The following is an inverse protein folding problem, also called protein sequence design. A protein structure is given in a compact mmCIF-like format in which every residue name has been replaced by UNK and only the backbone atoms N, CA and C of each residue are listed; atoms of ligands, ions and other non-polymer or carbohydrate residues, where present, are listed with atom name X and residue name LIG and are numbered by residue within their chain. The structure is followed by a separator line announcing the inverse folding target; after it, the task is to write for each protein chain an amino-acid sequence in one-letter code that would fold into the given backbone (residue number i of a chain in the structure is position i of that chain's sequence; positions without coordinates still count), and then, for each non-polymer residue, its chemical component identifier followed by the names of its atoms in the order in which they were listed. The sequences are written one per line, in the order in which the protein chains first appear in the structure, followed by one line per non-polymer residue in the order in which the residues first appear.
data_IF_535755183870
#
_entry.id   IF_535755183870
#
_cell.length_a   1.000
_cell.length_b   1.000
_cell.length_c   1.000
_cell.angle_alpha   90.00
_cell.angle_beta   90.00
_cell.angle_gamma   90.00
#
_symmetry.space_group_name_H-M   'P 1'
#
loop_
_entity.id
_entity.type
_entity.pdbx_description
1 polymer ?
#
# COMPACT_ATOMS: atom_id res chain seq x y z
N UNK A 1 -4.48 29.71 -12.28
CA UNK A 1 -4.75 28.96 -13.35
C UNK A 1 -4.99 27.53 -12.91
N UNK A 2 -5.81 27.20 -12.32
CA UNK A 2 -5.45 25.73 -12.09
C UNK A 2 -6.15 24.83 -12.72
N UNK A 3 -5.57 23.28 -13.17
CA UNK A 3 -6.37 22.59 -14.08
C UNK A 3 -7.44 21.85 -13.85
N UNK A 4 -8.92 22.16 -14.15
CA UNK A 4 -9.85 21.26 -13.32
C UNK A 4 -9.47 19.95 -13.59
N UNK A 5 -9.51 18.96 -12.36
CA UNK A 5 -9.75 17.73 -12.54
C UNK A 5 -11.71 17.71 -12.91
N UNK A 6 -11.61 17.82 -14.34
CA UNK A 6 -13.39 17.06 -14.63
C UNK A 6 -13.02 15.64 -14.35
N UNK A 7 -14.08 15.34 -13.48
CA UNK A 7 -14.48 13.86 -13.81
C UNK A 7 -15.82 13.82 -14.64
N UNK A 8 -15.39 12.68 -15.46
CA UNK A 8 -16.17 12.56 -16.46
C UNK A 8 -17.68 11.80 -15.83
N UNK A 9 -18.64 12.55 -15.49
CA UNK A 9 -20.45 11.85 -14.85
C UNK A 9 -20.86 11.38 -16.61
N UNK A 10 -19.99 10.08 -16.08
CA UNK A 10 -20.74 8.79 -17.04
C UNK A 10 -22.33 8.30 -16.58
N UNK A 11 -23.35 8.87 -16.04
CA UNK A 11 -24.52 8.13 -15.48
C UNK A 11 -24.04 6.78 -16.68
N UNK A 12 -23.96 5.68 -16.05
CA UNK A 12 -24.72 4.48 -17.15
C UNK A 12 -25.31 3.65 -15.97
N UNK A 13 -26.59 3.99 -16.17
CA UNK A 13 -27.53 3.14 -15.94
C UNK A 13 -27.76 1.82 -16.71
N UNK A 14 -27.57 0.91 -15.76
CA UNK A 14 -26.91 -0.64 -15.69
C UNK A 14 -28.53 -1.40 -16.87
N UNK A 15 -27.71 -1.49 -17.86
CA UNK A 15 -28.76 -2.03 -19.21
C UNK A 15 -29.05 -3.36 -18.44
N UNK A 16 -30.81 -3.23 -18.94
CA UNK A 16 -31.71 -4.59 -18.66
C UNK A 16 -31.25 -5.70 -19.47
N UNK A 17 -30.27 -6.75 -18.84
CA UNK A 17 -30.23 -7.85 -19.77
C UNK A 17 -29.46 -9.24 -18.91
N UNK A 18 -29.90 -9.82 -18.96
CA UNK A 18 -29.93 -11.33 -18.10
C UNK A 18 -29.05 -11.10 -16.58
N UNK A 19 -29.48 -11.63 -15.81
CA UNK A 19 -28.49 -11.53 -14.62
C UNK A 19 -27.81 -12.88 -14.49
N UNK A 20 -26.23 -12.25 -14.96
CA UNK A 20 -25.19 -12.99 -15.58
C UNK A 20 -24.88 -13.81 -13.68
N UNK A 21 -24.90 -14.64 -13.34
CA UNK A 21 -23.91 -15.43 -11.94
C UNK A 21 -23.29 -14.14 -11.45
N UNK A 22 -22.75 -13.88 -10.33
CA UNK A 22 -21.70 -13.09 -9.85
C UNK A 22 -20.40 -14.18 -10.06
N UNK A 23 -19.56 -12.69 -11.14
CA UNK A 23 -18.58 -13.73 -11.52
C UNK A 23 -17.84 -13.84 -10.29
N UNK A 24 -16.62 -14.55 -10.59
CA UNK A 24 -16.01 -15.64 -9.45
C UNK A 24 -14.61 -15.11 -9.86
N UNK A 25 -13.68 -14.54 -9.23
CA UNK A 25 -12.29 -14.15 -9.46
C UNK A 25 -11.63 -15.21 -8.63
N UNK A 26 -10.39 -15.87 -9.21
CA UNK A 26 -9.30 -16.16 -8.18
C UNK A 26 -8.30 -15.14 -7.86
N UNK A 27 -7.99 -14.91 -6.68
CA UNK A 27 -6.91 -13.90 -6.17
C UNK A 27 -5.49 -15.18 -5.84
N UNK A 28 -4.59 -14.81 -6.15
CA UNK A 28 -3.02 -15.07 -5.79
C UNK A 28 -2.44 -14.35 -5.17
N UNK A 29 -2.00 -14.02 -4.21
CA UNK A 29 -1.08 -13.19 -3.84
C UNK A 29 -0.25 -13.40 -2.04
N UNK A 30 1.39 -12.98 -2.48
CA UNK A 30 1.68 -13.15 -1.27
C UNK A 30 2.25 -12.64 -0.09
N UNK A 31 0.98 -11.55 0.14
CA UNK A 31 0.08 -10.72 1.07
C UNK A 31 -1.06 -11.08 1.71
N UNK A 32 -1.32 -11.40 2.38
CA UNK A 32 -2.56 -11.69 3.37
C UNK A 32 -2.71 -11.98 4.87
N UNK A 33 -3.89 -11.44 5.18
CA UNK A 33 -3.45 -11.43 6.82
C UNK A 33 -3.47 -13.22 7.29
N UNK A 34 -2.62 -13.21 8.52
CA UNK A 34 -2.63 -14.53 8.88
C UNK A 34 -2.76 -14.41 10.41
N UNK A 35 -2.90 -15.49 10.76
CA UNK A 35 -2.81 -15.76 12.39
C UNK A 35 -1.93 -15.10 13.30
N UNK A 36 -2.08 -13.90 14.11
CA UNK A 36 -0.24 -13.69 14.40
C UNK A 36 -0.09 -12.55 13.73
N UNK A 37 -0.49 -12.23 12.22
CA UNK A 37 -0.42 -11.36 11.67
C UNK A 37 -1.26 -11.04 10.67
N UNK A 38 -2.32 -9.51 11.35
CA UNK A 38 -3.19 -9.07 10.62
C UNK A 38 -3.50 -7.68 9.72
N UNK A 39 -2.38 -7.03 10.32
CA UNK A 39 -1.69 -6.46 8.99
C UNK A 39 -0.96 -6.62 7.93
N UNK A 40 -0.36 -7.46 7.47
CA UNK A 40 -0.01 -8.03 6.20
C UNK A 40 -0.74 -8.12 5.12
N UNK A 41 -1.13 -7.62 4.39
CA UNK A 41 -2.22 -7.71 2.99
C UNK A 41 -3.06 -7.43 3.80
N UNK A 42 -3.69 -6.87 5.06
CA UNK A 42 -5.15 -6.79 5.43
C UNK A 42 -6.08 -5.72 3.67
N UNK A 43 -5.15 -4.97 3.11
CA UNK A 43 -5.79 -3.92 2.28
C UNK A 43 -6.24 -5.13 0.93
N UNK A 44 -5.69 -6.09 0.82
CA UNK A 44 -6.21 -7.37 -0.19
C UNK A 44 -7.20 -7.75 0.19
N UNK A 45 -7.60 -8.32 1.54
CA UNK A 45 -8.77 -8.71 2.34
C UNK A 45 -10.12 -7.86 1.99
N UNK A 46 -9.59 -6.80 2.86
CA UNK A 46 -10.82 -5.89 2.58
C UNK A 46 -11.38 -5.37 1.38
N UNK A 47 -10.43 -5.26 0.24
CA UNK A 47 -10.82 -5.02 -0.77
C UNK A 47 -11.80 -5.73 -1.49
N UNK A 48 -11.03 -7.04 -1.29
CA UNK A 48 -11.63 -8.53 -1.89
C UNK A 48 -13.44 -8.45 -0.98
N UNK A 49 -13.15 -8.80 0.31
CA UNK A 49 -14.66 -8.63 0.76
C UNK A 49 -15.95 -7.51 0.42
N UNK A 50 -14.87 -6.21 -0.42
CA UNK A 50 -15.96 -5.21 -0.44
C UNK A 50 -16.69 -5.26 -2.27
N UNK A 51 -15.79 -6.16 -2.78
CA UNK A 51 -16.13 -6.73 -4.20
C UNK A 51 -17.81 -7.34 -3.80
N UNK A 52 -17.65 -8.11 -3.12
CA UNK A 52 -19.22 -8.73 -3.39
C UNK A 52 -20.74 -7.54 -3.40
N UNK A 53 -20.76 -6.70 -2.95
CA UNK A 53 -21.48 -5.52 -3.00
C UNK A 53 -21.69 -5.05 -4.87
N UNK A 54 -20.76 -5.63 -5.60
CA UNK A 54 -20.17 -5.18 -7.11
C UNK A 54 -20.52 -6.55 -7.69
N UNK A 55 -21.29 -7.10 -7.61
CA UNK A 55 -21.54 -9.02 -8.02
C UNK A 55 -19.94 -9.72 -8.06
N UNK A 56 -19.29 -9.07 -7.84
CA UNK A 56 -17.72 -10.12 -7.66
C UNK A 56 -17.61 -10.86 -6.68
N UNK A 57 -17.51 -12.27 -6.56
CA UNK A 57 -17.26 -13.27 -5.12
C UNK A 57 -15.69 -13.57 -5.59
N UNK A 58 -15.05 -14.21 -4.63
CA UNK A 58 -13.43 -14.41 -4.91
C UNK A 58 -13.41 -15.54 -4.02
N UNK A 59 -12.58 -16.21 -4.95
CA UNK A 59 -11.56 -17.56 -3.95
C UNK A 59 -9.88 -16.98 -3.77
N UNK A 60 -9.55 -16.87 -2.57
CA UNK A 60 -8.21 -16.35 -2.34
C UNK A 60 -6.78 -17.75 -1.93
N UNK A 61 -5.94 -17.68 -2.65
CA UNK A 61 -5.20 -18.20 -2.45
C UNK A 61 -3.81 -17.57 -2.05
N UNK A 62 -3.47 -17.60 -0.90
CA UNK A 62 -2.25 -17.05 -0.39
C UNK A 62 -1.03 -17.87 -0.55
N UNK A 63 0.29 -17.35 -0.15
CA UNK A 63 1.33 -17.93 -1.28
C UNK A 63 2.49 -17.59 -0.62
N UNK A 64 3.47 -18.66 0.22
CA UNK A 64 4.34 -18.64 0.81
C UNK A 64 5.25 -20.00 0.64
N UNK A 65 6.58 -18.83 0.77
CA UNK A 65 7.98 -20.19 0.29
C UNK A 65 7.85 -21.39 1.75
N UNK A 66 8.13 -22.43 1.36
CA UNK A 66 8.45 -23.77 2.08
C UNK A 66 9.63 -23.30 3.16
N UNK A 67 10.72 -22.37 2.81
CA UNK A 67 11.33 -21.92 3.93
C UNK A 67 11.05 -20.87 4.52
N UNK A 68 9.78 -20.17 4.83
CA UNK A 68 9.10 -19.39 5.81
C UNK A 68 8.63 -20.20 6.77
N UNK A 69 7.78 -19.80 8.03
CA UNK A 69 6.75 -20.48 8.69
C UNK A 69 5.83 -20.72 8.07
N UNK A 70 5.25 -21.71 8.55
CA UNK A 70 3.54 -22.23 8.44
C UNK A 70 2.83 -21.04 8.40
N UNK A 71 1.91 -20.30 7.80
CA UNK A 71 1.11 -19.16 7.87
C UNK A 71 -0.38 -19.76 7.95
N UNK A 72 -0.73 -19.57 9.05
CA UNK A 72 -2.51 -20.32 9.36
C UNK A 72 -3.60 -18.76 8.87
N UNK A 73 -4.47 -19.23 8.60
CA UNK A 73 -5.26 -17.89 8.05
C UNK A 73 -5.98 -17.39 9.41
N UNK A 74 -6.12 -16.13 9.08
CA UNK A 74 -6.90 -15.15 9.98
C UNK A 74 -8.21 -15.42 10.10
N UNK A 75 -8.81 -15.22 11.54
CA UNK A 75 -10.54 -15.74 11.29
C UNK A 75 -11.15 -14.68 10.44
N UNK A 76 -11.01 -13.65 10.79
CA UNK A 76 -11.63 -12.31 9.23
C UNK A 76 -11.45 -12.51 8.03
N UNK A 77 -10.33 -13.14 7.62
CA UNK A 77 -9.84 -12.73 6.63
C UNK A 77 -9.45 -14.63 5.96
N UNK A 78 -10.62 -15.53 5.55
CA UNK A 78 -10.09 -16.87 5.24
C UNK A 78 -9.91 -16.66 3.53
N UNK A 79 -8.44 -17.53 3.80
CA UNK A 79 -7.94 -17.75 2.48
C UNK A 79 -7.36 -19.31 2.26
N UNK A 80 -6.88 -19.79 1.76
CA UNK A 80 -5.75 -20.97 1.07
C UNK A 80 -4.64 -20.66 1.04
N UNK A 81 -3.66 -21.31 1.89
CA UNK A 81 -1.99 -21.18 2.21
C UNK A 81 -1.76 -22.11 1.84
N UNK A 82 -1.18 -21.80 -0.19
CA UNK A 82 -0.14 -22.79 -0.66
C UNK A 82 1.37 -22.02 -0.46
N UNK A 83 1.86 -23.46 0.12
CA UNK A 83 3.86 -23.39 0.25
C UNK A 83 4.14 -24.02 -1.12
N UNK A 84 5.41 -23.20 -1.18
CA UNK A 84 5.99 -23.01 -2.57
C UNK A 84 7.52 -23.56 -2.68
N UNK A 85 8.58 -24.32 -3.33
CA UNK A 85 9.38 -24.19 -3.25
C UNK A 85 10.00 -23.12 -4.17
N UNK A 86 11.00 -22.34 -3.19
CA UNK A 86 11.58 -21.18 -3.84
C UNK A 86 13.08 -20.91 -3.01
N UNK A 87 13.99 -20.96 -3.76
CA UNK A 87 15.31 -20.34 -3.15
C UNK A 87 15.85 -18.77 -2.63
N UNK A 88 15.71 -19.17 -1.32
CA UNK A 88 15.98 -17.63 -0.68
C UNK A 88 16.49 -16.47 -1.26
N UNK A 89 16.23 -15.71 -1.04
CA UNK A 89 16.25 -14.41 -1.71
C UNK A 89 15.79 -13.84 -3.34
N UNK A 90 16.68 -12.75 -3.38
CA UNK A 90 16.07 -12.56 -4.88
C UNK A 90 16.52 -13.29 -6.24
N UNK A 91 17.60 -14.42 -5.68
CA UNK A 91 17.68 -15.30 -6.94
C UNK A 91 16.96 -16.46 -7.32
N UNK A 92 15.53 -16.70 -6.53
CA UNK A 92 14.99 -17.47 -7.00
C UNK A 92 13.64 -17.24 -7.40
N UNK A 93 13.31 -16.09 -7.63
CA UNK A 93 12.31 -15.06 -7.52
C UNK A 93 11.58 -15.48 -9.41
N UNK A 94 12.55 -15.45 -10.38
CA UNK A 94 12.38 -15.53 -11.79
C UNK A 94 12.13 -17.17 -11.79
N UNK A 95 12.07 -18.24 -11.25
CA UNK A 95 11.80 -19.61 -11.30
C UNK A 95 10.52 -19.61 -10.11
N UNK A 96 10.63 -18.77 -9.03
CA UNK A 96 9.21 -18.35 -8.08
C UNK A 96 7.77 -19.37 -8.67
N UNK A 97 7.32 -18.38 -10.24
CA UNK A 97 6.48 -18.62 -10.51
C UNK A 97 6.12 -20.00 -11.20
N UNK A 98 7.03 -21.00 -11.58
CA UNK A 98 6.99 -21.87 -12.39
C UNK A 98 6.36 -22.95 -11.33
N UNK A 99 7.53 -22.90 -10.35
CA UNK A 99 7.40 -23.93 -8.84
C UNK A 99 5.90 -23.46 -8.09
N UNK A 100 5.47 -22.40 -8.39
CA UNK A 100 4.28 -21.98 -7.93
C UNK A 100 3.08 -22.52 -8.58
N UNK A 101 3.38 -22.55 -9.86
CA UNK A 101 2.07 -22.77 -10.95
C UNK A 101 2.17 -24.85 -10.55
N UNK A 102 3.43 -25.30 -10.32
CA UNK A 102 3.57 -26.47 -10.20
C UNK A 102 2.50 -27.17 -9.12
N UNK A 103 2.81 -26.30 -8.28
CA UNK A 103 1.74 -26.57 -6.91
C UNK A 103 0.00 -26.14 -6.58
N UNK A 104 -0.25 -25.33 -7.71
CA UNK A 104 -1.63 -24.77 -8.38
C UNK A 104 -2.48 -25.49 -8.90
N UNK A 105 -1.21 -26.52 -9.87
CA UNK A 105 -2.55 -27.41 -10.74
C UNK A 105 -2.69 -28.97 -10.31
N UNK A 106 -2.65 -28.71 -8.81
CA UNK A 106 -3.74 -29.99 -7.92
C UNK A 106 -4.65 -29.38 -7.53
N UNK A 107 -4.61 -28.07 -7.49
CA UNK A 107 -5.89 -27.08 -6.57
C UNK A 107 -6.58 -26.42 -7.76
N UNK A 108 -6.37 -25.88 -8.44
CA UNK A 108 -7.03 -24.58 -8.97
C UNK A 108 -7.75 -25.07 -10.16
N UNK A 109 -7.54 -26.29 -10.88
CA UNK A 109 -8.68 -26.89 -11.60
C UNK A 109 -9.44 -27.26 -10.92
N UNK A 110 -9.75 -28.07 -9.74
CA UNK A 110 -10.52 -28.83 -9.18
C UNK A 110 -11.74 -27.53 -8.89
N UNK A 111 -10.94 -26.47 -8.16
CA UNK A 111 -11.83 -25.27 -7.91
C UNK A 111 -12.55 -24.86 -9.05
N UNK A 112 -11.74 -24.61 -10.49
CA UNK A 112 -12.69 -24.61 -11.07
C UNK A 112 -13.52 -25.45 -11.69
N UNK A 113 -13.71 -26.65 -11.46
CA UNK A 113 -14.48 -27.02 -12.09
C UNK A 113 -15.88 -27.45 -11.07
N UNK A 114 -15.43 -27.02 -9.57
CA UNK A 114 -16.76 -26.69 -8.46
C UNK A 114 -17.27 -25.68 -9.25
N UNK A 115 -16.08 -24.76 -8.96
CA UNK A 115 -17.10 -23.14 -9.21
C UNK A 115 -15.89 -22.82 -10.29
N UNK A 116 -16.90 -22.41 -11.79
CA UNK A 116 -15.95 -21.78 -12.91
C UNK A 116 -15.37 -20.63 -12.03
N UNK A 117 -14.31 -20.37 -12.62
CA UNK A 117 -13.43 -19.13 -11.99
C UNK A 117 -13.29 -18.57 -13.50
N UNK A 118 -13.85 -16.97 -13.54
CA UNK A 118 -13.80 -16.10 -14.84
C UNK A 118 -12.58 -15.33 -14.93
N UNK A 119 -12.23 -14.66 -14.17
CA UNK A 119 -10.64 -13.85 -13.86
C UNK A 119 -9.59 -14.37 -12.84
N UNK A 120 -8.47 -14.51 -13.52
CA UNK A 120 -7.20 -14.90 -12.13
C UNK A 120 -7.13 -13.13 -11.85
N UNK A 121 -7.28 -13.01 -10.61
CA UNK A 121 -6.23 -11.82 -10.04
C UNK A 121 -4.97 -12.14 -9.34
N UNK A 122 -3.76 -11.52 -9.80
CA UNK A 122 -2.78 -11.84 -9.19
C UNK A 122 -1.88 -10.43 -8.57
N UNK A 123 -1.36 -10.72 -7.14
CA UNK A 123 -0.55 -8.98 -6.54
C UNK A 123 0.78 -9.55 -6.79
N UNK A 124 1.38 -8.94 -7.67
CA UNK A 124 2.77 -8.80 -7.68
C UNK A 124 3.14 -9.17 -9.06
N UNK A 125 3.89 -9.19 -9.72
CA UNK A 125 4.73 -9.75 -10.88
C UNK A 125 5.15 -11.11 -10.28
N UNK A 126 5.92 -11.28 -9.64
CA UNK A 126 6.87 -12.75 -9.39
C UNK A 126 6.25 -12.33 -7.83
N UNK A 127 5.61 -14.16 -7.52
CA UNK A 127 5.75 -14.99 -8.16
C UNK A 127 4.26 -15.51 -8.31
N UNK A 128 3.53 -14.87 -8.18
CA UNK A 128 1.94 -15.04 -8.37
C UNK A 128 1.47 -14.83 -9.79
N UNK A 129 1.89 -13.24 -10.24
CA UNK A 129 1.78 -13.04 -11.75
C UNK A 129 2.15 -14.17 -12.94
N UNK A 130 3.34 -14.53 -12.69
CA UNK A 130 4.39 -16.02 -13.24
C UNK A 130 3.25 -16.61 -13.30
N UNK A 131 2.65 -17.12 -12.11
CA UNK A 131 1.84 -18.72 -11.97
C UNK A 131 0.47 -18.26 -12.80
N UNK A 132 -0.01 -17.10 -12.63
CA UNK A 132 -1.07 -16.77 -13.03
C UNK A 132 -1.11 -16.62 -14.46
N UNK A 133 -0.40 -16.00 -15.17
CA UNK A 133 0.26 -15.85 -16.39
C UNK A 133 0.30 -17.44 -17.23
N UNK A 134 0.89 -18.81 -16.14
CA UNK A 134 0.80 -19.97 -16.52
C UNK A 134 -0.51 -20.65 -16.33
N UNK A 135 -1.45 -20.45 -15.43
CA UNK A 135 -3.10 -21.04 -15.35
C UNK A 135 -3.40 -20.43 -16.16
N UNK A 136 -3.73 -19.10 -16.59
CA UNK A 136 -4.41 -18.54 -17.44
C UNK A 136 -3.92 -19.29 -18.89
N UNK A 137 -3.30 -19.42 -19.39
CA UNK A 137 -3.42 -20.49 -20.88
C UNK A 137 -3.51 -21.84 -20.71
N UNK A 138 -3.17 -22.57 -19.08
CA UNK A 138 -3.75 -23.83 -19.02
C UNK A 138 -5.32 -24.11 -19.16
N UNK A 139 -5.80 -23.01 -18.70
CA UNK A 139 -7.47 -22.62 -18.36
C UNK A 139 -8.29 -22.38 -19.28
N UNK A 140 -7.51 -21.86 -19.97
CA UNK A 140 -8.29 -20.37 -20.75
C UNK A 140 -9.04 -19.46 -20.68
N UNK A 141 -8.23 -18.92 -19.29
CA UNK A 141 -8.83 -17.69 -18.44
C UNK A 141 -8.16 -16.78 -18.42
N UNK A 142 -8.61 -14.99 -18.33
CA UNK A 142 -7.77 -14.29 -18.30
C UNK A 142 -7.27 -13.58 -17.00
N UNK A 143 -6.53 -13.35 -16.97
CA UNK A 143 -5.34 -12.57 -15.77
C UNK A 143 -5.77 -11.36 -15.82
N UNK A 144 -5.20 -10.70 -14.70
CA UNK A 144 -5.03 -9.17 -14.48
C UNK A 144 -3.84 -9.29 -12.97
N UNK A 145 -2.90 -8.27 -12.85
CA UNK A 145 -2.05 -8.07 -12.26
C UNK A 145 -1.89 -6.49 -11.14
N UNK A 146 -1.90 -6.45 -10.38
CA UNK A 146 -2.06 -5.66 -9.40
C UNK A 146 -0.76 -5.58 -8.85
N UNK A 147 -0.04 -4.31 -9.21
CA UNK A 147 1.33 -3.64 -8.54
C UNK A 147 1.62 -2.98 -7.59
N UNK A 148 2.36 -3.21 -6.93
CA UNK A 148 2.58 -2.38 -5.43
C UNK A 148 3.77 -1.35 -5.12
N UNK A 149 4.44 -1.57 -6.07
CA UNK A 149 5.14 -0.54 -6.31
C UNK A 149 7.06 -1.22 -5.88
N UNK A 150 7.14 -1.70 -4.73
CA UNK A 150 8.80 -2.24 -4.78
C UNK A 150 8.73 -3.37 -5.87
N UNK A 151 7.82 -4.31 -5.98
CA UNK A 151 7.86 -5.23 -6.94
C UNK A 151 8.27 -4.52 -8.41
N UNK A 152 7.76 -3.27 -8.97
CA UNK A 152 8.43 -3.00 -10.45
C UNK A 152 9.79 -2.00 -9.94
N UNK A 153 9.91 -1.62 -8.60
CA UNK A 153 11.32 -0.80 -8.34
C UNK A 153 12.07 -1.91 -8.30
N UNK A 154 12.47 -3.25 -7.51
CA UNK A 154 13.36 -4.06 -7.33
C UNK A 154 13.33 -4.48 -9.04
N UNK A 155 12.52 -4.35 -10.07
CA UNK A 155 12.79 -5.00 -11.24
C UNK A 155 13.42 -4.49 -11.78
N UNK A 156 13.07 -2.94 -12.04
CA UNK A 156 13.65 -1.70 -12.69
C UNK A 156 14.66 -1.34 -12.48
N UNK A 157 15.00 -1.51 -10.82
CA UNK A 157 16.41 -0.42 -10.82
C UNK A 157 17.64 -1.51 -10.09
N UNK A 158 17.27 -2.60 -9.49
CA UNK A 158 18.28 -3.83 -8.93
C UNK A 158 18.98 -4.20 -10.67
N UNK A 159 20.61 -4.17 -10.21
CA UNK A 159 21.59 -4.42 -11.34
C UNK A 159 21.54 -5.75 -11.24
N UNK A 160 22.72 -6.12 -11.80
CA UNK A 160 23.20 -7.58 -12.04
C UNK A 160 22.56 -8.73 -12.96
N UNK A 161 23.00 -9.84 -13.12
CA UNK A 161 22.39 -11.39 -13.71
C UNK A 161 21.35 -11.60 -13.17
N UNK A 162 20.71 -11.79 -12.13
CA UNK A 162 19.45 -12.16 -11.63
C UNK A 162 18.65 -10.91 -11.94
N UNK A 163 18.82 -9.42 -11.81
CA UNK A 163 17.75 -8.78 -12.28
C UNK A 163 17.22 -8.50 -13.28
N UNK A 164 18.47 -9.37 -14.03
CA UNK A 164 17.55 -9.10 -16.16
C UNK A 164 16.61 -10.10 -15.91
N UNK A 165 17.18 -11.50 -15.46
CA UNK A 165 16.54 -12.80 -15.53
C UNK A 165 15.03 -12.58 -14.84
N UNK A 166 14.88 -11.73 -13.74
CA UNK A 166 13.63 -10.94 -13.11
C UNK A 166 12.93 -9.87 -14.10
N UNK A 167 13.66 -9.10 -14.17
CA UNK A 167 13.11 -8.37 -15.28
C UNK A 167 12.50 -8.62 -16.56
N UNK A 168 12.97 -9.79 -17.22
CA UNK A 168 12.60 -10.38 -18.03
C UNK A 168 10.69 -11.22 -18.03
N UNK A 169 10.94 -12.12 -16.68
CA UNK A 169 9.86 -12.97 -16.46
C UNK A 169 8.76 -11.69 -15.92
N UNK A 170 9.13 -10.71 -15.37
CA UNK A 170 8.08 -9.61 -15.09
C UNK A 170 7.43 -8.73 -16.36
N UNK A 171 8.33 -8.52 -17.96
CA UNK A 171 7.79 -8.33 -18.67
C UNK A 171 6.93 -9.45 -19.46
N UNK A 172 7.13 -10.39 -18.94
CA UNK A 172 6.45 -11.30 -20.15
C UNK A 172 5.17 -11.64 -19.33
N UNK A 173 4.98 -11.17 -17.87
CA UNK A 173 3.73 -11.07 -17.20
C UNK A 173 3.31 -9.88 -17.71
N UNK A 174 3.59 -9.09 -17.53
CA UNK A 174 2.71 -7.81 -18.03
C UNK A 174 2.15 -7.46 -19.49
N UNK A 175 2.90 -8.36 -20.17
CA UNK A 175 2.62 -8.62 -22.02
C UNK A 175 1.78 -9.27 -21.41
N UNK A 176 1.32 -10.02 -20.40
CA UNK A 176 0.15 -11.24 -21.37
C UNK A 176 -0.89 -11.05 -19.99
N UNK A 177 -1.28 -9.76 -19.30
CA UNK A 177 -2.08 -9.69 -18.49
C UNK A 177 -2.88 -8.99 -19.54
N UNK A 178 -4.63 -9.38 -19.35
CA UNK A 178 -5.80 -8.36 -19.87
C UNK A 178 -5.32 -7.19 -19.56
N UNK A 179 -4.91 -6.56 -18.45
CA UNK A 179 -5.05 -5.38 -17.49
C UNK A 179 -3.48 -5.39 -16.62
N UNK A 180 -2.91 -4.64 -16.40
CA UNK A 180 -1.81 -4.00 -15.02
C UNK A 180 -2.30 -3.19 -14.63
N UNK A 181 -2.76 -3.46 -13.36
CA UNK A 181 -3.35 -2.40 -12.51
C UNK A 181 -2.06 -1.76 -11.85
N UNK A 182 -2.18 -0.85 -11.31
CA UNK A 182 -1.28 0.14 -10.94
C UNK A 182 -1.53 0.64 -9.70
N UNK A 183 -1.42 0.67 -8.76
CA UNK A 183 -1.39 1.32 -7.57
C UNK A 183 -1.54 3.16 -7.01
N UNK A 184 -0.96 3.64 -8.11
CA UNK A 184 -0.63 5.40 -8.18
C UNK A 184 -0.11 5.12 -9.04
N UNK A 185 -0.50 6.76 -10.01
CA UNK A 185 0.33 6.86 -11.26
C UNK A 185 1.75 6.68 -10.97
N UNK A 186 2.49 7.45 -9.65
CA UNK A 186 4.03 7.12 -9.93
C UNK A 186 4.22 5.18 -10.27
N UNK A 187 3.32 4.55 -9.84
CA UNK A 187 3.78 3.03 -9.83
C UNK A 187 3.70 3.04 -11.82
N UNK A 188 3.03 3.36 -11.97
CA UNK A 188 2.44 3.28 -13.58
C UNK A 188 3.84 4.07 -14.04
N UNK A 189 4.55 5.22 -13.79
CA UNK A 189 5.26 5.90 -14.69
C UNK A 189 6.50 4.92 -14.64
N UNK A 190 6.80 4.30 -13.38
CA UNK A 190 8.04 3.85 -13.17
C UNK A 190 7.63 2.40 -14.11
N UNK A 191 6.45 2.03 -14.10
CA UNK A 191 6.36 0.43 -15.26
C UNK A 191 6.79 0.88 -16.84
N UNK A 192 5.96 1.73 -17.11
CA UNK A 192 6.37 2.28 -18.84
C UNK A 192 7.31 2.87 -18.75
N UNK A 193 8.61 3.51 -18.03
CA UNK A 193 9.98 4.00 -17.90
C UNK A 193 10.78 3.03 -18.22
N UNK A 194 10.35 1.51 -17.16
CA UNK A 194 11.35 0.77 -16.69
C UNK A 194 11.05 -0.45 -17.80
N UNK A 195 9.94 -1.04 -18.15
CA UNK A 195 9.42 -1.65 -18.91
C UNK A 195 9.33 -1.90 -20.18
N UNK A 196 8.66 -0.68 -21.03
CA UNK A 196 8.14 -0.31 -22.03
C UNK A 196 6.63 0.04 -22.18
N UNK A 197 6.98 0.94 -23.10
CA UNK A 197 5.03 1.62 -23.70
C UNK A 197 4.03 1.10 -23.64
N UNK A 198 4.02 -0.28 -24.26
CA UNK A 198 3.18 -1.08 -24.82
C UNK A 198 2.67 -1.82 -24.12
N UNK A 199 2.59 -1.72 -22.68
CA UNK A 199 1.40 -2.58 -21.70
C UNK A 199 -0.03 -1.87 -21.11
N UNK A 200 -0.55 -2.54 -21.35
CA UNK A 200 -2.12 -1.73 -21.27
C UNK A 200 -2.11 -1.74 -19.63
N UNK A 201 -2.09 -0.35 -19.07
CA UNK A 201 -2.09 -0.26 -17.75
C UNK A 201 -2.67 0.91 -17.36
N UNK A 202 -3.31 0.29 -16.18
CA UNK A 202 -4.82 1.30 -15.72
C UNK A 202 -4.03 2.16 -13.89
N UNK A 203 -4.51 2.84 -13.66
CA UNK A 203 -4.41 3.15 -11.78
C UNK A 203 -5.56 2.82 -11.50
N UNK A 204 -5.37 1.87 -10.19
CA UNK A 204 -6.45 1.95 -9.27
C UNK A 204 -6.06 2.09 -7.64
N UNK A 205 -6.23 3.82 -6.95
CA UNK A 205 -5.50 3.51 -5.78
C UNK A 205 -6.49 2.24 -5.05
N UNK A 206 -5.45 2.70 -3.79
CA UNK A 206 -5.94 1.58 -2.73
C UNK A 206 -6.86 2.53 -1.94
N UNK A 207 -7.97 1.61 -1.42
CA UNK A 207 -8.95 2.52 -0.61
C UNK A 207 -8.65 2.47 0.77
N UNK A 208 -9.38 2.78 1.84
CA UNK A 208 -9.19 2.74 3.09
C UNK A 208 -10.78 2.68 3.28
N UNK A 209 -10.85 1.82 4.48
CA UNK A 209 -12.10 1.47 5.63
C UNK A 209 -12.30 3.04 6.25
N UNK A 210 -13.24 3.35 5.92
CA UNK A 210 -13.95 4.96 6.69
C UNK A 210 -14.37 4.84 7.54
N UNK A 211 -15.31 3.87 7.83
CA UNK A 211 -16.00 3.47 8.71
C UNK A 211 -15.21 2.82 10.43
N UNK A 212 -14.06 2.32 9.82
CA UNK A 212 -12.99 2.03 10.85
C UNK A 212 -12.02 3.15 11.29
N UNK A 213 -11.62 3.66 10.12
CA UNK A 213 -10.52 4.58 10.39
C UNK A 213 -11.28 5.89 9.83
N UNK A 214 -11.95 6.31 11.10
CA UNK A 214 -12.76 7.33 11.53
C UNK A 214 -12.47 8.16 12.54
N UNK A 215 -12.41 9.63 12.58
CA UNK A 215 -12.75 10.61 13.87
C UNK A 215 -13.29 9.88 14.93
N UNK A 216 -13.03 9.97 16.06
CA UNK A 216 -13.81 9.78 17.65
C UNK A 216 -14.71 10.62 17.54
N UNK A 217 -16.05 9.91 18.11
CA UNK A 217 -17.17 10.54 17.65
C UNK A 217 -16.77 11.40 19.10
N UNK A 218 -17.33 12.96 18.66
CA UNK A 218 -16.99 14.29 19.58
C UNK A 218 -15.97 14.79 20.07
N UNK A 219 -14.78 14.10 19.44
CA UNK A 219 -13.96 14.22 19.49
C UNK A 219 -13.10 15.94 19.16
N UNK A 220 -13.21 17.21 20.34
CA UNK A 220 -12.48 18.52 20.13
C UNK A 220 -11.01 17.91 19.42
N UNK A 221 -10.50 18.81 18.53
CA UNK A 221 -8.75 18.95 18.67
C UNK A 221 -8.48 18.70 19.92
N UNK A 222 -7.79 17.63 20.72
CA UNK A 222 -6.75 17.99 21.48
C UNK A 222 -5.97 19.29 22.19
N UNK A 223 -6.69 20.29 22.32
CA UNK A 223 -5.69 21.64 22.23
C UNK A 223 -3.79 21.16 23.34
N UNK A 224 -3.82 20.08 23.84
CA UNK A 224 -2.77 20.22 24.45
C UNK A 224 -1.81 19.30 24.31
N UNK A 225 -1.93 18.20 23.17
CA UNK A 225 -1.14 17.31 22.09
C UNK A 225 -0.35 17.62 21.27
N UNK A 226 0.87 18.04 21.72
CA UNK A 226 2.62 17.85 20.64
C UNK A 226 2.53 16.68 20.82
N UNK A 227 1.83 15.26 19.87
CA UNK A 227 2.15 13.95 19.51
C UNK A 227 2.04 13.93 18.19
N UNK A 228 3.38 13.41 17.81
CA UNK A 228 3.70 13.19 16.44
C UNK A 228 3.78 11.27 15.91
N UNK A 229 3.19 11.03 15.47
CA UNK A 229 2.79 9.21 14.96
C UNK A 229 3.48 9.03 13.72
N UNK A 230 4.48 8.11 14.31
CA UNK A 230 4.57 7.18 12.63
C UNK A 230 3.57 6.12 12.73
N UNK A 231 3.63 5.08 11.81
CA UNK A 231 3.38 4.11 11.06
C UNK A 231 3.68 3.33 10.28
N UNK A 232 4.91 2.28 10.72
CA UNK A 232 5.22 1.70 9.46
C UNK A 232 6.40 0.97 9.94
N UNK A 233 6.72 0.07 8.95
CA UNK A 233 8.33 -0.85 9.31
C UNK A 233 10.13 0.06 9.27
N UNK A 234 10.50 -0.32 10.15
CA UNK A 234 11.55 -0.18 10.69
C UNK A 234 12.65 0.16 9.84
N UNK A 235 12.91 0.84 8.89
CA UNK A 235 13.76 0.86 7.38
C UNK A 235 13.98 2.18 7.20
N UNK A 236 15.62 2.09 6.60
CA UNK A 236 16.08 3.37 6.26
C UNK A 236 15.24 4.14 5.02
N UNK A 237 14.95 3.67 4.40
CA UNK A 237 13.91 4.21 3.86
C UNK A 237 12.49 4.78 3.83
N UNK A 238 12.15 4.64 5.01
CA UNK A 238 11.02 5.17 5.70
C UNK A 238 11.24 6.80 6.02
N UNK A 239 12.34 6.89 6.77
CA UNK A 239 12.43 8.31 7.01
C UNK A 239 12.35 8.37 8.42
N UNK A 240 12.36 7.56 9.29
CA UNK A 240 12.67 7.75 10.82
C UNK A 240 13.96 8.75 11.15
N UNK A 241 14.86 8.23 10.39
CA UNK A 241 15.80 9.24 10.79
C UNK A 241 15.51 10.54 11.07
N UNK A 242 15.44 10.68 9.44
CA UNK A 242 14.73 12.45 9.43
C UNK A 242 13.90 12.71 10.35
N UNK A 243 13.06 12.24 10.88
CA UNK A 243 11.63 12.35 12.11
C UNK A 243 12.96 12.78 13.31
N UNK A 244 13.31 11.75 13.50
CA UNK A 244 14.19 12.10 14.73
C UNK A 244 15.23 13.01 15.31
N UNK A 245 15.79 13.67 13.85
CA UNK A 245 16.47 14.39 13.75
C UNK A 245 15.70 15.92 14.01
N UNK A 246 14.63 15.73 13.12
CA UNK A 246 13.88 17.07 13.18
C UNK A 246 13.11 17.48 14.48
N UNK A 247 12.93 15.96 15.55
CA UNK A 247 12.50 16.11 16.86
C UNK A 247 13.44 16.87 17.70
N UNK A 248 14.99 16.58 17.44
CA UNK A 248 15.52 16.87 18.14
C UNK A 248 16.12 18.49 17.75
N UNK A 249 15.78 19.30 17.19
CA UNK A 249 15.86 20.61 16.44
C UNK A 249 14.61 21.23 17.14
N UNK A 250 13.32 20.67 17.37
CA UNK A 250 12.12 21.13 17.75
C UNK A 250 12.13 21.03 19.44
N UNK A 251 13.34 20.52 19.90
CA UNK A 251 13.02 19.94 21.08
C UNK A 251 12.98 21.50 22.22
N UNK A 252 13.93 22.71 22.14
CA UNK A 252 13.33 23.53 22.90
C UNK A 252 12.45 24.54 22.61
N UNK A 253 11.48 24.59 21.16
CA UNK A 253 10.75 25.27 20.62
C UNK A 253 9.00 24.22 21.43
N UNK A 254 9.42 23.33 21.32
CA UNK A 254 8.47 22.38 22.02
C UNK A 254 8.83 21.30 23.13
N UNK A 255 8.95 21.89 24.05
CA UNK A 255 9.24 20.88 25.40
C UNK A 255 8.27 19.82 25.34
N UNK A 256 6.75 19.95 24.85
CA UNK A 256 6.03 19.14 25.32
C UNK A 256 5.73 17.84 24.15
N UNK A 257 6.56 17.83 23.25
CA UNK A 257 6.75 17.38 22.18
C UNK A 257 7.25 15.63 22.23
N UNK A 258 5.92 14.78 21.95
CA UNK A 258 6.19 13.43 21.68
C UNK A 258 5.82 12.81 20.54
N UNK A 259 6.54 11.66 20.21
CA UNK A 259 6.72 10.97 19.06
C UNK A 259 6.31 9.85 19.26
N UNK A 260 5.33 8.68 19.15
CA UNK A 260 5.57 7.32 18.97
C UNK A 260 5.80 6.97 17.52
N UNK A 261 5.96 6.12 17.55
CA UNK A 261 6.61 4.93 16.46
C UNK A 261 6.03 3.50 16.60
N UNK A 262 5.36 3.20 15.91
CA UNK A 262 4.14 2.20 15.97
C UNK A 262 5.11 1.24 14.48
N UNK A 263 5.80 -0.21 14.56
CA UNK A 263 5.93 -1.14 13.88
C UNK A 263 7.47 -1.37 14.23
N UNK A 264 8.09 -2.25 12.79
CA UNK A 264 9.22 -2.87 13.53
C UNK A 264 9.70 -3.29 12.54
N UNK A 265 10.94 -3.86 12.78
CA UNK A 265 11.86 -4.22 11.70
C UNK A 265 13.62 -4.13 11.56
N UNK A 266 14.36 -4.62 10.87
CA UNK A 266 15.68 -4.61 11.12
C UNK A 266 16.62 -3.42 11.69
N UNK A 267 16.24 -2.24 11.20
CA UNK A 267 16.78 -0.72 11.93
C UNK A 267 16.41 -0.26 13.24
N UNK A 268 15.38 -0.81 13.90
CA UNK A 268 15.15 -0.73 14.76
C UNK A 268 16.05 -0.35 15.87
N UNK A 269 16.89 -0.79 16.15
CA UNK A 269 18.05 -0.64 17.20
C UNK A 269 19.26 0.21 17.30
N UNK A 270 19.12 0.75 15.19
CA UNK A 270 19.90 1.80 14.86
C UNK A 270 19.04 2.83 15.30
N UNK A 271 17.86 2.69 15.10
CA UNK A 271 16.73 4.10 15.29
C UNK A 271 16.99 4.34 16.96
N UNK A 272 16.68 3.47 17.86
CA UNK A 272 16.46 3.72 19.24
C UNK A 272 17.95 4.35 19.30
N UNK A 273 19.46 3.59 19.30
CA UNK A 273 20.85 3.75 19.84
C UNK A 273 20.70 5.97 19.18
N UNK A 274 19.96 5.43 17.93
CA UNK A 274 20.35 7.57 17.58
C UNK A 274 19.44 8.30 18.26
N UNK A 275 18.25 7.73 19.39
CA UNK A 275 17.75 8.79 20.15
C UNK A 275 18.37 8.92 21.50
N UNK A 276 19.32 7.95 21.59
CA UNK A 276 20.09 8.22 23.05
C UNK A 276 21.08 9.24 22.24
N UNK A 277 21.69 9.09 21.18
CA UNK A 277 22.60 9.69 20.63
C UNK A 277 22.21 11.10 20.33
N UNK A 278 21.28 11.67 19.80
CA UNK A 278 20.36 13.28 19.75
C UNK A 278 19.90 13.64 21.13
N UNK A 279 19.82 12.71 22.41
CA UNK A 279 19.59 13.64 23.66
C UNK A 279 17.91 13.37 23.59
N UNK A 280 17.06 12.58 22.89
CA UNK A 280 15.88 12.53 22.64
C UNK A 280 14.99 11.27 23.19
N UNK A 281 15.99 10.47 23.64
CA UNK A 281 15.38 9.05 23.92
C UNK A 281 13.87 9.27 24.93
N UNK A 282 13.94 10.26 25.60
CA UNK A 282 12.66 10.75 26.41
C UNK A 282 11.35 10.88 25.73
N UNK A 283 11.51 11.52 24.52
CA UNK A 283 10.86 12.20 23.42
C UNK A 283 10.27 11.28 22.74
N UNK A 284 10.59 9.98 22.75
CA UNK A 284 10.23 9.10 21.42
C UNK A 284 9.86 7.43 22.31
N UNK A 285 8.88 7.19 21.65
CA UNK A 285 8.55 5.88 22.04
C UNK A 285 8.17 4.95 20.92
N UNK A 286 9.17 3.47 20.92
CA UNK A 286 8.77 2.56 19.85
C UNK A 286 7.87 1.69 20.60
N UNK A 287 6.59 1.46 20.29
CA UNK A 287 5.80 0.57 20.61
C UNK A 287 6.07 -0.83 19.97
N UNK A 288 6.40 -0.91 18.78
CA UNK A 288 6.64 -2.16 18.55
C UNK A 288 5.71 -2.41 17.43
N UNK A 289 5.11 -3.33 16.99
CA UNK A 289 3.91 -3.82 16.12
C UNK A 289 2.61 -3.91 16.91
N UNK A 290 1.18 -2.95 16.85
CA UNK A 290 0.35 -3.13 17.20
C UNK A 290 -0.98 -3.79 15.92
N UNK A 291 -2.16 -3.97 17.10
CA UNK A 291 -3.22 -4.14 15.56
C UNK A 291 -3.93 -3.02 15.63
N UNK A 292 -4.79 -3.46 14.41
CA UNK A 292 -5.17 -2.59 13.81
C UNK A 292 -6.12 -1.81 14.17
N UNK A 293 -6.56 -1.72 15.61
CA UNK A 293 -7.08 -1.33 16.16
C UNK A 293 -6.45 -0.12 17.13
N UNK A 294 -5.57 -0.70 17.50
CA UNK A 294 -4.65 -0.02 18.10
C UNK A 294 -3.98 1.40 17.43
N UNK A 295 -3.74 0.81 15.90
CA UNK A 295 -3.03 1.75 14.99
C UNK A 295 -3.98 2.98 14.81
N UNK A 296 -5.69 2.61 14.51
CA UNK A 296 -6.53 3.53 14.53
C UNK A 296 -6.53 4.27 15.54
N UNK A 297 -6.69 3.89 17.17
CA UNK A 297 -6.79 4.43 18.54
C UNK A 297 -5.44 5.59 18.41
N UNK A 298 -4.67 5.07 17.88
CA UNK A 298 -3.29 6.36 17.63
C UNK A 298 -3.22 7.05 16.95
N UNK A 299 -3.76 7.25 15.44
CA UNK A 299 -4.15 7.61 14.57
C UNK A 299 -5.24 9.17 15.00
N UNK A 300 -5.97 8.57 15.78
CA UNK A 300 -6.88 9.30 16.29
C UNK A 300 -6.62 10.07 17.54
N UNK A 301 -5.80 9.55 18.13
CA UNK A 301 -5.05 10.46 19.42
C UNK A 301 -4.30 11.47 19.05
N UNK A 302 -3.38 11.19 17.73
CA UNK A 302 -1.93 12.01 17.38
C UNK A 302 -2.70 13.84 17.15
N UNK A 303 -1.88 14.47 17.17
CA UNK A 303 -1.78 15.71 16.50
C UNK A 303 -1.37 15.62 14.89
N UNK A 304 -0.12 15.27 14.26
CA UNK A 304 -0.08 15.27 13.21
C UNK A 304 0.45 13.36 13.16
N UNK A 305 0.46 12.98 11.51
CA UNK A 305 1.05 11.86 11.27
C UNK A 305 2.11 12.07 10.30
N UNK A 306 2.99 11.32 10.34
CA UNK A 306 4.63 12.35 9.83
C UNK A 306 5.26 10.32 9.08
N UNK A 307 5.12 10.19 8.03
CA UNK A 307 6.12 9.15 7.13
C UNK A 307 6.70 9.99 6.17
N UNK A 308 7.65 10.43 6.25
CA UNK A 308 8.82 11.21 5.29
C UNK A 308 9.55 10.16 4.10
N UNK A 309 8.83 9.12 3.22
CA UNK A 309 9.22 7.75 3.17
C UNK A 309 10.07 8.53 1.74
N UNK A 310 11.19 7.96 1.56
CA UNK A 310 11.99 7.66 -0.04
C UNK A 310 11.65 7.09 -0.76
N UNK A 311 10.55 6.02 -0.70
CA UNK A 311 9.82 5.24 -1.51
C UNK A 311 8.88 4.45 -0.58
N UNK A 312 7.59 5.07 -1.73
CA UNK A 312 6.17 4.57 -1.31
C UNK A 312 5.78 4.45 -2.89
N UNK A 313 4.91 3.59 -3.14
CA UNK A 313 4.04 3.24 -4.58
C UNK A 313 3.02 3.97 -4.02
N UNK A 314 1.99 4.03 -2.83
CA UNK A 314 1.06 4.71 -2.54
C UNK A 314 0.88 4.83 -0.77
N UNK A 315 1.01 3.95 -0.27
CA UNK A 315 0.87 4.04 1.16
C UNK A 315 -0.07 4.08 1.79
N UNK A 316 -0.69 3.08 2.18
CA UNK A 316 -2.50 2.78 3.05
C UNK A 316 -2.43 3.89 4.02
N UNK A 317 -1.00 3.59 4.95
CA UNK A 317 -1.35 4.13 6.13
C UNK A 317 -1.46 5.80 6.47
N UNK A 318 -1.06 5.81 5.09
CA UNK A 318 -1.34 7.82 4.38
C UNK A 318 -2.89 8.30 4.53
N UNK A 319 -3.68 6.98 4.16
CA UNK A 319 -4.99 6.98 3.57
C UNK A 319 -5.81 6.90 5.30
N UNK A 320 -5.39 6.30 5.66
CA UNK A 320 -5.85 5.75 7.04
C UNK A 320 -5.85 6.86 8.00
N UNK A 321 -4.88 7.48 8.26
CA UNK A 321 -4.56 8.93 9.02
C UNK A 321 -5.26 9.69 8.45
N UNK A 322 -5.35 10.35 7.37
CA UNK A 322 -6.16 11.02 6.36
C UNK A 322 -7.71 10.58 6.60
N UNK A 323 -8.05 9.39 6.72
CA UNK A 323 -9.32 8.94 7.08
C UNK A 323 -9.59 9.48 8.26
N UNK A 324 -8.92 9.28 9.65
CA UNK A 324 -8.99 9.85 11.03
C UNK A 324 -9.02 11.02 10.97
N UNK A 325 -9.19 12.11 9.81
CA UNK A 325 -9.07 13.04 9.63
C UNK A 325 -7.83 13.90 10.73
N UNK A 326 -6.70 13.62 10.41
CA UNK A 326 -5.30 14.23 10.81
C UNK A 326 -4.72 14.80 9.66
N UNK A 327 -3.91 15.70 9.84
CA UNK A 327 -3.16 15.96 8.90
C UNK A 327 -1.39 15.21 9.09
N UNK A 328 -1.58 15.05 7.73
CA UNK A 328 -0.57 14.09 7.44
C UNK A 328 0.99 14.92 6.85
N UNK A 329 2.09 14.32 6.92
CA UNK A 329 3.36 15.08 6.70
C UNK A 329 3.82 13.46 5.74
N UNK A 330 4.04 13.94 4.60
CA UNK A 330 4.84 13.40 3.16
C UNK A 330 5.66 13.78 2.50
N UNK A 331 6.78 13.13 1.91
CA UNK A 331 7.82 13.49 0.25
C UNK A 331 6.90 13.58 -0.97
N UNK A 332 7.06 14.78 -1.36
CA UNK A 332 6.76 14.69 -2.80
C UNK A 332 7.88 14.01 -3.80
N UNK A 333 6.78 13.28 -4.81
CA UNK A 333 7.29 12.62 -5.60
C UNK A 333 7.31 10.94 -5.46
N UNK A 334 6.29 10.85 -4.51
CA UNK A 334 5.88 9.97 -3.83
C UNK A 334 4.81 9.61 -4.23
N UNK A 335 3.89 8.47 -4.05
CA UNK A 335 2.70 8.01 -4.45
C UNK A 335 1.40 8.65 -3.99
N UNK A 336 1.92 9.25 -2.56
CA UNK A 336 0.94 9.71 -1.62
C UNK A 336 0.83 11.45 -2.43
N UNK A 337 1.78 11.65 -3.25
CA UNK A 337 1.89 13.55 -3.73
C UNK A 337 0.72 13.16 -4.34
N UNK A 338 0.16 12.02 -5.26
CA UNK A 338 -0.92 12.08 -6.50
C UNK A 338 -2.73 12.65 -5.31
N UNK A 339 -2.62 12.17 -4.04
CA UNK A 339 -3.32 12.68 -3.31
C UNK A 339 -3.58 13.74 -2.67
N UNK A 340 -2.22 14.21 -1.92
CA UNK A 340 -1.82 15.65 -1.07
C UNK A 340 -1.28 16.72 -1.55
N UNK A 341 -2.54 17.80 -1.66
CA UNK A 341 -2.70 19.09 -2.03
C UNK A 341 -1.97 19.73 -0.75
N UNK A 342 -0.91 20.06 -1.28
CA UNK A 342 0.17 21.02 0.29
C UNK A 342 -0.35 21.95 0.64
N UNK A 343 -0.79 22.14 1.88
CA UNK A 343 -1.29 23.32 3.06
C UNK A 343 -3.16 23.14 2.86
N UNK A 344 -3.87 22.54 1.92
CA UNK A 344 -5.10 22.34 1.85
C UNK A 344 -5.54 20.83 2.14
N UNK A 345 -4.83 19.91 2.18
CA UNK A 345 -5.25 18.45 2.95
C UNK A 345 -4.12 17.75 3.30
N UNK A 346 -3.03 18.38 3.36
CA UNK A 346 -1.73 17.43 3.94
C UNK A 346 -0.68 18.39 3.92
N UNK A 347 0.78 18.19 4.20
CA UNK A 347 1.73 19.05 4.43
C UNK A 347 2.99 17.80 3.37
N UNK A 348 2.89 18.28 1.67
CA UNK A 348 4.28 17.96 1.12
C UNK A 348 5.77 18.63 1.74
N UNK A 349 6.72 18.03 2.36
CA UNK A 349 8.41 18.05 2.19
C UNK A 349 8.90 17.84 0.78
N UNK A 350 9.98 18.55 0.48
CA UNK A 350 10.93 17.92 -0.87
C UNK A 350 10.98 16.44 -0.59
N UNK A 351 11.18 16.08 -2.05
CA UNK A 351 11.00 14.41 -2.52
C UNK A 351 12.82 14.22 -2.11
N UNK A 352 13.68 13.47 -1.36
CA UNK A 352 15.36 13.31 -1.53
C UNK A 352 15.57 11.75 -2.12
N UNK A 353 14.98 12.14 -3.18
CA UNK A 353 15.33 10.47 -4.14
C UNK A 353 16.35 11.29 -5.22
N UNK A 354 17.54 10.99 -5.19
CA UNK A 354 18.52 10.76 -6.75
C UNK A 354 18.55 9.62 -6.42
N UNK A 355 18.56 8.24 -7.59
CA UNK A 355 18.67 7.13 -7.32
C UNK A 355 20.63 7.18 -7.83
N UNK A 356 20.88 6.24 -6.53
CA UNK A 356 22.50 6.33 -6.45
C UNK A 356 23.21 6.53 -6.01
N UNK A 357 22.92 7.99 -5.51
CA UNK A 357 23.76 8.69 -4.70
C UNK A 357 23.49 8.39 -3.03
N UNK A 358 24.72 8.29 -2.20
CA UNK A 358 24.55 8.29 -0.92
C UNK A 358 23.92 9.50 -0.33
N UNK A 359 23.29 9.59 0.61
CA UNK A 359 22.50 10.57 0.55
C UNK A 359 22.94 11.57 1.72
N UNK A 360 23.15 12.59 1.51
CA UNK A 360 22.73 13.71 2.74
C UNK A 360 21.66 13.60 3.22
N UNK A 361 21.49 13.65 4.65
CA UNK A 361 20.56 13.70 5.70
C UNK A 361 19.59 15.49 5.44
N UNK A 362 19.96 15.51 3.85
CA UNK A 362 18.63 16.61 3.44
C UNK A 362 17.58 16.50 3.42
N UNK A 363 16.22 17.93 4.21
CA UNK A 363 15.26 17.92 4.36
C UNK A 363 14.78 17.93 6.32
N UNK A 364 15.82 18.00 6.73
CA UNK A 364 15.17 17.70 8.02
C UNK A 364 14.82 19.19 8.61
N UNK A 365 15.34 20.37 7.77
CA UNK A 365 14.95 21.37 8.52
C UNK A 365 13.52 21.79 7.96
N UNK A 366 13.51 21.70 6.21
CA UNK A 366 11.71 21.79 6.21
C UNK A 366 11.17 20.49 6.53
N UNK A 367 11.62 19.67 7.30
CA UNK A 367 10.56 18.48 7.78
C UNK A 367 10.01 19.84 9.11
N UNK A 368 11.15 19.82 10.00
CA UNK A 368 10.84 20.57 11.68
C UNK A 368 10.14 21.98 11.17
N UNK A 369 10.84 22.69 9.94
CA UNK A 369 9.82 23.67 9.85
C UNK A 369 8.50 23.30 9.45
N UNK A 370 8.00 22.60 8.69
CA UNK A 370 6.90 22.15 7.97
C UNK A 370 6.00 21.83 9.99
N UNK A 371 6.60 20.83 10.62
CA UNK A 371 6.22 20.64 11.68
C UNK A 371 6.13 21.23 12.96
N UNK A 372 6.61 22.39 12.83
CA UNK A 372 6.70 23.86 13.24
C UNK A 372 5.43 24.31 12.77
N UNK A 373 5.25 24.26 11.53
CA UNK A 373 4.15 25.05 11.62
C UNK A 373 2.87 24.55 12.15
N UNK A 374 2.83 23.29 11.97
CA UNK A 374 1.57 22.61 12.35
C UNK A 374 1.25 22.83 13.77
N UNK A 375 2.43 22.42 14.29
CA UNK A 375 2.02 22.27 15.89
C UNK A 375 1.52 23.54 16.56
N UNK A 376 2.13 24.59 15.81
CA UNK A 376 1.81 26.09 16.35
C UNK A 376 0.25 26.72 16.41
N UNK A 377 -0.13 25.76 15.48
CA UNK A 377 -1.74 26.17 14.72
C UNK A 377 -2.43 24.91 14.74
N UNK A 378 -3.16 24.58 15.95
CA UNK A 378 -4.26 23.35 16.19
C UNK A 378 -5.44 23.83 14.68
N UNK A 379 -5.75 24.45 14.59
CA UNK A 379 -6.26 25.43 13.43
C UNK A 379 -6.37 24.99 12.36
N UNK A 380 -5.49 24.88 11.74
CA UNK A 380 -4.56 24.84 10.59
C UNK A 380 -4.51 23.21 10.58
N UNK A 381 -3.97 22.28 11.61
CA UNK A 381 -4.25 20.98 11.83
C UNK A 381 -5.51 20.11 11.60
N UNK A 382 -6.61 20.90 12.42
CA UNK A 382 -8.15 20.71 12.15
C UNK A 382 -8.01 21.04 10.74
N UNK A 383 -8.39 22.00 10.12
CA UNK A 383 -8.69 22.64 8.30
C UNK A 383 -7.83 21.36 7.56
N UNK A 384 -6.52 21.26 7.59
CA UNK A 384 -6.08 20.21 6.90
C UNK A 384 -6.42 18.89 7.21
N UNK A 385 -7.14 18.26 8.08
CA UNK A 385 -7.44 16.65 8.88
C UNK A 385 -8.40 16.89 8.22
N UNK A 386 -9.39 17.94 8.40
CA UNK A 386 -10.43 17.91 7.18
C UNK A 386 -11.00 17.63 6.37
N UNK A 387 -10.44 18.73 5.07
CA UNK A 387 -9.75 18.45 4.28
C UNK A 387 -9.22 17.05 3.78
N UNK A 388 -8.37 16.31 4.40
CA UNK A 388 -7.86 15.17 4.38
C UNK A 388 -8.88 14.33 3.91
N UNK A 389 -9.51 13.89 5.43
CA UNK A 389 -10.61 13.04 5.51
C UNK A 389 -11.51 13.31 4.27
N UNK A 390 -12.47 14.28 3.89
CA UNK A 390 -13.08 14.81 2.62
C UNK A 390 -12.45 14.27 1.41
N UNK A 391 -11.37 14.17 0.94
CA UNK A 391 -10.27 13.40 0.25
C UNK A 391 -10.56 11.90 -0.36
N UNK A 392 -10.94 11.41 1.30
CA UNK A 392 -10.76 10.11 1.23
C UNK A 392 -12.17 9.57 0.99
N UNK A 393 -13.18 10.33 1.37
CA UNK A 393 -14.86 9.62 1.47
C UNK A 393 -14.95 9.86 0.24
N UNK A 394 -14.56 11.37 -0.87
CA UNK A 394 -14.84 11.06 -1.97
C UNK A 394 -14.03 10.62 -3.06
N UNK A 395 -13.48 9.65 -3.03
CA UNK A 395 -12.94 8.70 -3.97
C UNK A 395 -11.74 8.31 -3.47
N UNK A 396 -11.77 7.88 -2.23
CA UNK A 396 -10.02 6.63 -2.16
C UNK A 396 -11.19 5.54 -0.68
N UNK A 397 -12.34 5.58 -0.86
CA UNK A 397 -12.77 4.25 -0.12
C UNK A 397 -12.67 2.77 -0.70
N UNK A 398 -13.00 1.66 0.28
CA UNK A 398 -12.83 0.60 -0.24
C UNK A 398 -13.87 -0.18 -1.32
N UNK A 399 -15.51 1.05 -1.15
CA UNK A 399 -15.96 0.60 -2.05
C UNK A 399 -15.35 1.49 -3.62
N UNK A 400 -15.10 2.47 -3.57
CA UNK A 400 -14.26 3.14 -4.83
C UNK A 400 -13.44 1.88 -5.42
N UNK A 401 -12.25 1.84 -4.69
CA UNK A 401 -11.36 0.60 -5.54
C UNK A 401 -11.88 -0.39 -6.00
N UNK A 402 -13.37 -1.26 -4.68
CA UNK A 402 -14.15 -2.87 -5.49
C UNK A 402 -14.87 -1.91 -6.78
N UNK A 403 -15.57 -1.29 -6.51
CA UNK A 403 -16.25 -0.55 -8.08
C UNK A 403 -14.97 -0.85 -9.21
N UNK A 404 -14.06 0.32 -9.14
CA UNK A 404 -13.22 -0.32 -9.99
C UNK A 404 -12.77 -1.36 -10.49
N UNK A 405 -11.91 -2.20 -9.52
CA UNK A 405 -11.15 -3.33 -9.77
C UNK A 405 -12.35 -4.48 -10.34
N UNK A 406 -13.79 -4.33 -10.20
CA UNK A 406 -14.99 -5.15 -10.71
C UNK A 406 -15.27 -4.37 -12.32
N UNK A 407 -15.28 -3.45 -12.45
CA UNK A 407 -15.38 -2.55 -13.75
C UNK A 407 -14.35 -3.67 -14.52
N UNK A 408 -12.85 -3.69 -13.66
CA UNK A 408 -11.95 -4.52 -14.52
C UNK A 408 -11.88 -5.28 -15.01
N UNK A 409 -12.86 -6.31 -14.19
CA UNK A 409 -12.85 -7.62 -14.38
C UNK A 409 -13.82 -8.38 -15.31
N UNK A 410 -14.71 -7.20 -15.50
CA UNK A 410 -16.29 -7.03 -16.59
C UNK A 410 -15.42 -7.03 -17.71
N UNK A 411 -14.63 -5.65 -17.86
CA UNK A 411 -13.74 -5.92 -19.37
C UNK A 411 -12.57 -6.64 -19.94
N UNK A 412 -12.07 -8.06 -18.59
CA UNK A 412 -11.29 -8.76 -19.03
C UNK A 412 -11.76 -9.62 -19.46
N UNK A 413 -13.17 -10.14 -19.46
CA UNK A 413 -14.02 -10.86 -19.61
C UNK A 413 -15.22 -11.07 -21.11
N UNK A 414 -15.16 -9.31 -21.42
CA UNK A 414 -15.56 -8.95 -22.82
C UNK A 414 -14.97 -9.50 -23.82
#
# INVERSE_FOLDING_TARGET
MSPDIAHPEHDVSPAKGARKSALHVLTLTPFFPSAGDEVSGCFIAESTRQLEQFGVTSSIIAVTPIHHHRKEPAPLAPADWVRYPQIPGNLGLSNAGRWLYARLLAEVPRLHRERPIDVIHAHSALPCGHAAALLSRHLNIPFVVTLHGLDVFNTCFLGGAPAAWRRRASVDVYRAASTVICISKRVQRLLQDGMQKDVRSVVVYNGTDTNFFAPAPGAEPSPQGQEILIVGNLLVGKGHELVLRAIRQLGASFPQLHCRIIGDGPDRARFEALTRELGIAQRVQFEGRKSRAEVADAMRACSVFVLPSRYEGLGCVYLEAMACGKPVVACRGQGIDEIIEHGRNGWLIPGWVTPGRAMPIDGVDELAQGLSTLLRSPELCSRLGAAARETIINGLTLSHQAQRLAQIYFEAIA
#
